data_IF_928446432404
#
_entry.id   IF_928446432404
#
_cell.length_a   1.000
_cell.length_b   1.000
_cell.length_c   1.000
_cell.angle_alpha   90.00
_cell.angle_beta   90.00
_cell.angle_gamma   90.00
#
_symmetry.space_group_name_H-M   'P 1'
#
loop_
_entity.id
_entity.type
_entity.pdbx_description
1 polymer ?
#
# COMPACT_ATOMS: atom_id res chain seq x y z
N UNK A 1 -3.37 -9.16 16.73
CA UNK A 1 -4.36 -8.48 17.37
C UNK A 1 -5.10 -7.71 16.28
N UNK A 2 -6.60 -6.98 16.96
CA UNK A 2 -6.82 -6.91 15.96
C UNK A 2 -7.22 -4.81 16.42
N UNK A 3 -6.71 -4.15 15.03
CA UNK A 3 -7.16 -2.59 15.66
C UNK A 3 -8.26 -2.38 16.20
N UNK A 4 -7.96 -1.56 17.52
CA UNK A 4 -9.05 -0.65 17.52
C UNK A 4 -10.02 0.05 16.81
N UNK A 5 -11.28 0.42 17.05
CA UNK A 5 -12.03 0.97 16.27
C UNK A 5 -11.57 2.43 15.28
N UNK A 6 -11.11 3.22 16.69
CA UNK A 6 -10.69 4.24 16.37
C UNK A 6 -8.97 4.32 15.32
N UNK A 7 -8.39 3.46 15.26
CA UNK A 7 -7.30 3.07 14.43
C UNK A 7 -7.58 2.83 13.59
N UNK A 8 -8.57 1.83 12.99
CA UNK A 8 -8.99 1.73 11.94
C UNK A 8 -9.90 2.79 11.05
N UNK A 9 -10.82 3.19 12.11
CA UNK A 9 -11.35 4.69 11.41
C UNK A 9 -10.48 5.67 10.94
N UNK A 10 -9.25 5.82 11.94
CA UNK A 10 -8.19 6.44 10.98
C UNK A 10 -7.41 6.27 10.20
N UNK A 11 -7.18 4.72 10.05
CA UNK A 11 -6.61 4.62 8.41
C UNK A 11 -7.18 4.58 7.48
N UNK A 12 -9.05 3.85 7.42
CA UNK A 12 -9.78 4.46 6.64
C UNK A 12 -10.15 6.13 6.16
N UNK A 13 -9.86 6.23 7.38
CA UNK A 13 -10.48 7.84 6.37
C UNK A 13 -8.72 8.77 5.75
N UNK A 14 -7.99 7.73 5.94
CA UNK A 14 -6.47 8.75 5.05
C UNK A 14 -6.81 8.13 4.18
N UNK A 15 -7.24 6.77 4.03
CA UNK A 15 -7.45 6.22 2.46
C UNK A 15 -8.81 7.27 1.72
N UNK A 16 -9.58 7.67 2.94
CA UNK A 16 -10.62 8.69 1.60
C UNK A 16 -10.09 10.05 1.32
N UNK A 17 -9.22 10.33 2.43
CA UNK A 17 -8.55 11.39 1.81
C UNK A 17 -7.64 11.41 0.84
N UNK A 18 -6.51 9.98 0.53
CA UNK A 18 -6.43 10.36 -0.25
C UNK A 18 -6.94 10.22 -1.51
N UNK A 19 -7.88 9.42 -1.94
CA UNK A 19 -9.05 9.11 -3.07
C UNK A 19 -9.24 10.51 -3.52
N UNK A 20 -9.70 11.47 -2.77
CA UNK A 20 -9.99 12.56 -2.59
C UNK A 20 -8.60 13.44 -3.38
N UNK A 21 -7.74 13.39 -3.00
CA UNK A 21 -6.96 14.07 -3.69
C UNK A 21 -6.29 13.84 -4.85
N UNK A 22 -6.93 12.51 -5.21
CA UNK A 22 -6.31 11.82 -6.36
C UNK A 22 -7.23 11.96 -7.85
N UNK A 23 -8.45 12.04 -6.88
CA UNK A 23 -9.52 12.23 -7.95
C UNK A 23 -9.34 13.98 -8.46
N UNK A 24 -8.93 14.68 -7.19
CA UNK A 24 -9.33 16.48 -7.43
C UNK A 24 -8.10 16.68 -8.54
N UNK A 25 -7.02 15.45 -9.02
CA UNK A 25 -5.87 16.33 -8.89
C UNK A 25 -5.84 15.51 -10.57
N UNK A 26 -6.89 13.95 -10.81
CA UNK A 26 -7.27 14.16 -12.24
C UNK A 26 -7.99 14.83 -12.90
N UNK A 27 -9.00 15.68 -12.07
CA UNK A 27 -9.99 16.36 -12.86
C UNK A 27 -9.18 17.84 -12.65
N UNK A 28 -8.05 18.20 -12.17
CA UNK A 28 -7.42 19.39 -12.76
C UNK A 28 -6.48 19.16 -13.57
N UNK A 29 -5.78 17.63 -14.16
CA UNK A 29 -5.61 17.68 -15.37
C UNK A 29 -6.20 17.12 -16.43
N UNK A 30 -7.66 16.55 -16.14
CA UNK A 30 -8.72 16.95 -17.35
C UNK A 30 -8.99 18.67 -17.84
N UNK A 31 -9.24 19.56 -16.93
CA UNK A 31 -9.47 21.01 -17.16
C UNK A 31 -8.56 21.29 -18.03
N UNK A 32 -6.99 21.32 -17.53
CA UNK A 32 -6.13 21.68 -18.25
C UNK A 32 -6.15 20.96 -19.86
N UNK A 33 -6.38 19.85 -19.82
CA UNK A 33 -6.43 19.24 -21.67
C UNK A 33 -7.45 19.92 -22.22
N UNK A 34 -8.47 19.73 -21.30
CA UNK A 34 -9.85 20.56 -22.09
C UNK A 34 -9.57 22.02 -22.55
N UNK A 35 -8.75 23.00 -21.42
CA UNK A 35 -8.38 24.45 -22.27
C UNK A 35 -6.88 24.20 -23.12
N UNK A 36 -6.15 23.90 -23.01
CA UNK A 36 -5.75 23.11 -24.08
C UNK A 36 -5.48 23.00 -25.65
N UNK A 37 -6.45 21.84 -25.51
CA UNK A 37 -6.93 21.11 -26.50
C UNK A 37 -8.43 20.68 -26.39
N UNK A 38 -9.27 21.69 -26.76
CA UNK A 38 -10.67 21.81 -27.09
C UNK A 38 -11.10 20.87 -28.03
N UNK A 39 -10.78 20.38 -28.76
CA UNK A 39 -11.11 19.04 -29.56
C UNK A 39 -11.31 17.75 -28.94
N UNK A 40 -10.22 17.53 -27.88
CA UNK A 40 -10.25 16.53 -26.63
C UNK A 40 -11.70 16.88 -26.23
N UNK A 41 -11.83 17.60 -25.39
CA UNK A 41 -13.21 18.20 -24.80
C UNK A 41 -14.47 17.32 -25.94
N UNK A 42 -14.68 18.25 -27.03
CA UNK A 42 -15.19 17.72 -28.19
C UNK A 42 -15.76 15.89 -28.30
N UNK A 43 -14.55 15.80 -28.34
CA UNK A 43 -14.58 14.26 -28.49
C UNK A 43 -15.30 13.34 -27.41
N UNK A 44 -14.90 13.74 -25.87
CA UNK A 44 -15.13 13.38 -24.59
C UNK A 44 -16.89 13.18 -24.59
N UNK A 45 -17.34 14.58 -25.14
CA UNK A 45 -18.74 14.85 -25.40
C UNK A 45 -19.47 13.69 -26.37
N UNK A 46 -19.06 13.68 -27.61
CA UNK A 46 -19.55 12.50 -28.56
C UNK A 46 -19.56 11.20 -27.54
N UNK A 47 -18.39 10.47 -26.94
CA UNK A 47 -18.83 9.70 -26.47
C UNK A 47 -19.90 9.54 -25.61
N UNK A 48 -20.78 10.11 -25.25
CA UNK A 48 -22.07 10.14 -23.90
C UNK A 48 -22.90 10.20 -25.30
N UNK A 49 -22.90 11.33 -26.15
CA UNK A 49 -23.92 11.23 -27.50
C UNK A 49 -23.80 9.94 -28.05
N UNK A 50 -23.16 9.47 -28.80
CA UNK A 50 -22.99 7.85 -29.34
C UNK A 50 -23.49 6.77 -28.45
N UNK A 51 -23.02 6.88 -27.30
CA UNK A 51 -23.38 5.84 -26.26
C UNK A 51 -24.80 5.99 -26.09
N UNK A 52 -25.31 6.92 -25.70
CA UNK A 52 -26.92 7.05 -25.90
C UNK A 52 -28.07 6.88 -26.97
N UNK A 53 -27.28 7.20 -28.05
CA UNK A 53 -27.89 6.97 -29.31
C UNK A 53 -27.58 5.53 -29.44
N UNK A 54 -26.77 4.82 -29.36
CA UNK A 54 -26.55 3.73 -29.81
C UNK A 54 -27.62 2.50 -29.04
N UNK A 55 -27.41 2.99 -27.29
CA UNK A 55 -28.48 2.52 -26.64
C UNK A 55 -30.34 2.79 -26.79
N UNK A 56 -30.37 3.84 -27.46
CA UNK A 56 -31.77 4.05 -27.88
C UNK A 56 -32.21 2.97 -29.39
N UNK A 57 -30.90 2.75 -30.03
CA UNK A 57 -31.25 1.71 -31.38
C UNK A 57 -31.27 0.18 -30.32
N UNK A 58 -30.20 -0.27 -29.61
CA UNK A 58 -30.78 -1.45 -28.85
C UNK A 58 -31.95 -1.53 -28.43
N UNK A 59 -32.58 -0.86 -27.90
CA UNK A 59 -34.00 -0.81 -27.35
C UNK A 59 -34.90 -1.15 -28.58
N UNK A 60 -34.90 -0.27 -29.73
CA UNK A 60 -35.28 -0.25 -30.80
C UNK A 60 -35.64 -2.32 -31.74
N UNK A 61 -34.59 -2.89 -31.21
CA UNK A 61 -34.29 -4.39 -31.70
C UNK A 61 -33.13 -4.21 -32.69
N UNK A 62 -32.31 -3.29 -32.58
CA UNK A 62 -30.57 -3.15 -33.62
C UNK A 62 -29.47 -3.94 -32.75
N UNK A 63 -29.68 -5.11 -33.04
CA UNK A 63 -28.77 -6.08 -32.49
C UNK A 63 -27.46 -5.25 -33.19
N UNK A 64 -27.49 -4.90 -34.16
CA UNK A 64 -25.73 -4.30 -34.66
C UNK A 64 -25.24 -2.91 -33.81
N UNK A 65 -26.04 -2.34 -33.59
CA UNK A 65 -25.98 -1.28 -32.28
C UNK A 65 -24.40 -1.10 -31.88
N UNK A 66 -24.48 -2.27 -30.75
CA UNK A 66 -23.11 -2.71 -29.87
C UNK A 66 -22.25 -2.63 -30.82
N UNK A 67 -22.29 -3.43 -32.13
CA UNK A 67 -20.52 -3.29 -32.39
C UNK A 67 -20.68 -2.30 -33.38
N UNK A 68 -21.38 -0.94 -33.65
CA UNK A 68 -21.43 -0.22 -34.04
C UNK A 68 -20.48 0.81 -33.11
N UNK A 69 -21.41 0.52 -31.77
CA UNK A 69 -20.62 1.39 -30.85
C UNK A 69 -19.26 1.22 -30.49
N UNK A 70 -18.91 -0.09 -30.43
CA UNK A 70 -17.33 -0.40 -30.16
C UNK A 70 -16.63 0.15 -30.83
N UNK A 71 -17.05 -0.10 -32.66
CA UNK A 71 -16.16 0.42 -33.45
C UNK A 71 -16.07 1.89 -33.40
N UNK A 72 -17.31 2.84 -32.90
CA UNK A 72 -16.74 4.42 -32.90
C UNK A 72 -15.77 4.23 -31.76
N UNK A 73 -16.06 4.32 -30.32
CA UNK A 73 -15.52 4.11 -29.38
C UNK A 73 -13.80 3.76 -29.49
N UNK A 74 -13.62 2.71 -30.22
CA UNK A 74 -12.16 2.48 -30.29
C UNK A 74 -11.10 3.73 -31.49
N UNK A 75 -12.45 4.48 -32.42
CA UNK A 75 -11.74 5.17 -33.10
C UNK A 75 -11.11 6.40 -32.32
N UNK A 76 -12.27 6.78 -31.91
CA UNK A 76 -12.14 7.71 -30.62
C UNK A 76 -11.39 8.28 -29.67
N UNK A 77 -11.37 6.58 -29.27
CA UNK A 77 -9.94 6.26 -27.95
C UNK A 77 -8.41 6.55 -28.97
N UNK A 78 -8.33 6.39 -30.12
CA UNK A 78 -6.76 6.06 -31.00
C UNK A 78 -7.15 8.32 -30.80
N UNK A 79 -7.82 8.27 -31.63
CA UNK A 79 -8.00 9.77 -32.33
C UNK A 79 -7.80 10.93 -30.23
N UNK A 80 -7.88 10.48 -29.58
CA UNK A 80 -7.58 10.99 -28.35
C UNK A 80 -6.61 10.96 -27.83
N UNK A 81 -5.73 9.53 -27.93
CA UNK A 81 -4.70 9.04 -27.64
C UNK A 81 -3.03 10.00 -28.51
N UNK A 82 -3.47 10.27 -29.97
CA UNK A 82 -3.11 10.80 -31.03
C UNK A 82 -2.84 12.34 -30.34
N UNK A 83 -4.15 13.26 -30.12
CA UNK A 83 -4.22 14.69 -29.88
C UNK A 83 -3.31 14.67 -28.38
N UNK A 84 -3.36 13.98 -27.55
CA UNK A 84 -2.39 13.68 -25.81
C UNK A 84 -0.95 13.72 -26.33
N UNK A 85 -0.85 12.61 -27.68
CA UNK A 85 0.80 12.81 -27.89
C UNK A 85 1.23 13.87 -28.65
N UNK A 86 0.93 14.29 -29.36
CA UNK A 86 0.60 15.72 -30.14
C UNK A 86 1.03 16.76 -29.22
N UNK A 87 0.54 16.78 -28.46
CA UNK A 87 0.49 18.02 -27.39
C UNK A 87 1.87 17.77 -26.27
N UNK A 88 2.22 16.55 -26.60
CA UNK A 88 3.35 15.91 -25.39
C UNK A 88 2.85 15.66 -24.27
N UNK A 89 1.86 15.20 -24.17
CA UNK A 89 1.08 14.64 -22.72
C UNK A 89 1.41 12.95 -23.22
N UNK A 90 1.32 12.25 -21.85
CA UNK A 90 1.65 10.92 -22.12
C UNK A 90 0.43 9.96 -22.49
N UNK A 91 -0.08 9.24 -22.71
CA UNK A 91 -0.85 8.29 -23.05
C UNK A 91 -1.61 8.38 -22.15
N UNK A 92 -1.08 7.94 -20.70
CA UNK A 92 -1.99 7.43 -20.17
C UNK A 92 -2.34 8.97 -18.72
N UNK A 93 -1.60 10.08 -19.18
CA UNK A 93 -2.46 11.46 -18.04
C UNK A 93 -3.15 11.63 -17.79
N UNK A 94 -4.27 11.24 -18.11
CA UNK A 94 -6.09 11.58 -18.13
C UNK A 94 -6.54 9.98 -16.92
N UNK A 95 -6.06 8.94 -17.15
CA UNK A 95 -6.06 7.92 -16.43
C UNK A 95 -6.21 8.05 -14.84
N UNK A 96 -6.80 7.67 -13.63
CA UNK A 96 -7.22 7.67 -12.48
C UNK A 96 -5.88 7.27 -11.92
N UNK A 97 -5.10 8.38 -10.86
CA UNK A 97 -4.07 8.48 -10.15
C UNK A 97 -4.32 7.77 -8.89
N UNK A 98 -3.54 6.77 -8.62
CA UNK A 98 -3.67 5.89 -7.21
C UNK A 98 -2.28 5.76 -6.65
N UNK A 99 -2.07 5.97 -5.10
CA UNK A 99 -1.37 5.99 -4.27
C UNK A 99 -0.59 4.69 -4.36
N UNK A 100 -1.49 3.70 -4.05
CA UNK A 100 -1.65 2.46 -3.96
C UNK A 100 -2.19 1.27 -5.15
N UNK A 101 -1.29 0.68 -6.34
CA UNK A 101 -2.16 0.63 -7.56
C UNK A 101 -2.99 -0.85 -7.41
N UNK A 102 -2.48 -1.36 -6.20
CA UNK A 102 -2.99 -2.86 -6.22
C UNK A 102 -4.64 -2.56 -5.42
N UNK A 103 -4.36 -1.87 -4.51
CA UNK A 103 -5.81 -2.10 -4.06
C UNK A 103 -6.95 -0.76 -4.16
N UNK A 104 -6.20 0.44 -5.27
CA UNK A 104 -6.45 1.50 -5.99
C UNK A 104 -7.15 2.43 -5.01
N UNK A 105 -6.37 2.54 -3.48
CA UNK A 105 -6.52 3.06 -2.08
C UNK A 105 -7.54 3.13 -1.55
N UNK A 106 -8.07 1.86 -1.52
CA UNK A 106 -9.39 1.42 -0.96
C UNK A 106 -9.02 0.37 0.54
N UNK A 107 -7.45 0.24 0.41
CA UNK A 107 -7.05 -0.74 1.92
C UNK A 107 -7.33 -2.29 1.93
N UNK A 108 -7.60 -2.30 0.73
CA UNK A 108 -8.23 -3.87 0.63
C UNK A 108 -8.42 -4.35 -0.43
N UNK A 109 -8.05 -5.90 -0.98
CA UNK A 109 -7.72 -6.49 -2.59
C UNK A 109 -8.82 -8.04 -2.38
N UNK A 110 -9.10 -8.24 -3.40
CA UNK A 110 -9.66 -9.42 -3.42
C UNK A 110 -9.09 -10.74 -3.71
N UNK A 111 -8.84 -11.62 -3.31
CA UNK A 111 -8.48 -12.54 -3.54
C UNK A 111 -8.57 -13.54 -4.45
N UNK A 112 -8.08 -14.45 -5.08
CA UNK A 112 -8.20 -15.76 -6.23
C UNK A 112 -9.98 -16.03 -5.40
N UNK A 113 -10.29 -16.71 -3.97
CA UNK A 113 -11.29 -16.93 -3.65
C UNK A 113 -12.87 -15.86 -3.57
N UNK A 114 -12.21 -15.00 -4.32
CA UNK A 114 -13.76 -14.11 -3.73
C UNK A 114 -13.56 -13.32 -2.16
N UNK A 115 -12.54 -13.73 -1.34
CA UNK A 115 -12.52 -13.32 -0.21
C UNK A 115 -12.49 -11.57 -0.23
N UNK A 116 -12.09 -11.35 0.59
CA UNK A 116 -12.08 -9.47 0.83
C UNK A 116 -10.56 -9.74 1.61
N UNK A 117 -9.99 -9.45 1.51
CA UNK A 117 -8.57 -9.19 2.37
C UNK A 117 -7.81 -7.73 2.49
N UNK A 118 -6.71 -7.77 3.32
CA UNK A 118 -6.05 -6.45 3.09
C UNK A 118 -4.87 -6.14 2.12
N UNK A 119 -5.00 -5.20 1.84
CA UNK A 119 -3.93 -4.41 1.12
C UNK A 119 -2.33 -4.91 1.86
N UNK A 120 -1.21 -5.02 0.84
CA UNK A 120 0.18 -4.68 1.99
C UNK A 120 0.32 -3.02 2.68
N UNK A 121 -0.75 -2.10 1.55
CA UNK A 121 -0.37 -0.97 2.45
C UNK A 121 -1.39 -0.64 3.45
N UNK A 122 -2.39 -1.50 3.43
CA UNK A 122 -2.90 -1.54 5.02
C UNK A 122 -1.97 -2.14 6.27
N UNK A 123 -1.08 -3.01 6.13
CA UNK A 123 -0.74 -3.49 6.69
C UNK A 123 0.44 -2.83 7.15
N UNK A 124 0.94 -2.12 6.10
CA UNK A 124 2.04 -1.30 6.47
C UNK A 124 1.30 -0.16 7.42
N UNK A 125 0.47 0.17 7.32
CA UNK A 125 -0.56 1.52 7.86
C UNK A 125 -0.46 0.87 9.63
N UNK A 126 -0.79 -0.64 9.49
CA UNK A 126 -1.33 -1.29 11.11
C UNK A 126 0.47 -1.03 11.92
N UNK A 127 1.13 -1.41 10.94
CA UNK A 127 2.37 -1.33 11.43
C UNK A 127 2.94 -0.08 12.11
N UNK A 128 3.28 0.94 11.29
CA UNK A 128 3.18 2.34 11.47
C UNK A 128 2.27 2.73 13.22
N UNK A 129 1.11 2.33 13.20
CA UNK A 129 0.48 2.70 14.16
C UNK A 129 1.05 1.94 15.32
N UNK A 130 1.70 0.49 15.19
CA UNK A 130 2.12 -0.13 16.66
C UNK A 130 3.34 0.45 16.87
N UNK A 131 4.15 0.66 15.78
CA UNK A 131 5.34 1.75 15.89
C UNK A 131 5.23 2.50 16.77
N UNK A 132 4.35 3.39 16.89
CA UNK A 132 4.01 5.04 17.55
C UNK A 132 3.77 4.94 19.06
N UNK A 133 2.72 3.71 18.98
CA UNK A 133 2.27 3.06 20.17
C UNK A 133 3.75 2.67 21.62
N UNK A 134 4.55 2.10 20.68
CA UNK A 134 5.36 1.17 21.20
C UNK A 134 7.10 2.60 22.01
N UNK A 135 6.48 3.51 21.08
CA UNK A 135 7.21 4.47 21.67
C UNK A 135 9.07 4.20 21.47
N UNK A 136 9.29 3.27 20.29
CA UNK A 136 10.94 2.39 20.50
C UNK A 136 11.20 2.80 19.61
N UNK A 137 10.80 3.29 18.22
CA UNK A 137 10.78 3.77 17.09
C UNK A 137 12.24 4.06 16.82
N UNK A 138 12.69 4.70 17.79
CA UNK A 138 14.10 5.60 17.51
C UNK A 138 15.27 4.72 18.20
N UNK A 139 15.04 3.42 19.38
CA UNK A 139 15.43 2.68 19.96
C UNK A 139 15.83 1.66 18.95
N UNK A 140 14.48 0.75 18.24
CA UNK A 140 14.85 -0.40 17.22
C UNK A 140 15.51 0.27 15.93
N UNK A 141 15.70 1.55 16.06
CA UNK A 141 16.61 1.34 14.22
C UNK A 141 17.54 1.49 14.75
N UNK A 142 18.20 1.76 16.04
CA UNK A 142 19.72 1.71 16.05
C UNK A 142 19.99 -0.16 16.85
N UNK A 143 18.87 -0.32 17.48
CA UNK A 143 19.38 -1.90 18.02
C UNK A 143 18.08 -2.74 17.45
N UNK A 144 19.22 -3.13 16.13
CA UNK A 144 18.45 -4.12 15.73
C UNK A 144 19.23 -5.21 15.37
N UNK A 145 18.77 -6.60 15.13
CA UNK A 145 19.81 -7.42 14.42
C UNK A 145 21.31 -7.67 13.41
N UNK A 146 20.33 -6.71 12.73
CA UNK A 146 21.52 -6.03 11.38
C UNK A 146 22.24 -4.94 11.54
N UNK A 147 22.65 -4.34 13.03
CA UNK A 147 23.17 -3.74 13.37
C UNK A 147 24.30 -4.06 14.36
N UNK A 148 24.04 -5.96 15.31
CA UNK A 148 24.32 -6.39 16.09
C UNK A 148 26.07 -6.68 15.64
N UNK A 149 26.75 -6.25 16.51
CA UNK A 149 28.55 -6.65 16.62
C UNK A 149 29.06 -7.53 17.27
N UNK A 150 29.67 -8.57 16.82
CA UNK A 150 30.13 -9.19 17.40
C UNK A 150 31.74 -9.10 18.37
N UNK A 151 32.10 -7.94 18.03
CA UNK A 151 33.30 -7.09 18.44
C UNK A 151 33.51 -6.93 19.65
N UNK A 152 32.78 -6.90 20.78
CA UNK A 152 32.73 -6.29 21.76
C UNK A 152 33.11 -7.66 23.25
N UNK A 153 32.90 -8.92 22.54
CA UNK A 153 33.04 -9.97 22.46
C UNK A 153 34.38 -10.88 22.59
N UNK A 154 35.14 -11.64 23.14
CA UNK A 154 36.07 -12.51 23.16
C UNK A 154 36.06 -13.71 23.64
N UNK A 155 36.72 -14.73 23.66
CA UNK A 155 36.56 -16.06 23.97
C UNK A 155 35.03 -17.10 24.45
N UNK A 156 35.04 -17.22 25.79
CA UNK A 156 33.81 -18.00 25.87
C UNK A 156 32.82 -16.97 26.24
N UNK A 157 32.76 -15.84 26.31
CA UNK A 157 31.63 -14.83 26.23
C UNK A 157 31.24 -14.24 24.97
N UNK A 158 32.27 -14.77 23.74
CA UNK A 158 31.48 -14.63 22.52
C UNK A 158 30.43 -15.88 22.00
N UNK A 159 31.00 -17.02 23.04
CA UNK A 159 30.59 -18.43 22.36
C UNK A 159 28.97 -18.14 23.39
N UNK A 160 29.01 -17.51 24.55
CA UNK A 160 28.14 -17.08 25.48
C UNK A 160 26.63 -16.36 24.52
N UNK A 161 27.50 -15.43 23.94
CA UNK A 161 26.45 -13.94 23.30
C UNK A 161 26.29 -14.85 22.40
N UNK A 162 26.53 -15.64 21.40
CA UNK A 162 26.15 -16.33 20.14
C UNK A 162 25.07 -17.14 20.63
N UNK A 163 24.78 -17.93 21.81
CA UNK A 163 24.02 -18.43 22.07
C UNK A 163 22.79 -17.85 22.44
N UNK A 164 22.96 -16.52 23.07
CA UNK A 164 22.12 -15.64 23.63
C UNK A 164 21.37 -15.25 22.24
N UNK A 165 22.06 -14.89 21.39
CA UNK A 165 21.34 -14.09 19.91
C UNK A 165 20.82 -15.14 18.94
N UNK A 166 21.22 -16.58 19.07
CA UNK A 166 20.64 -17.91 18.83
C UNK A 166 18.90 -17.81 19.28
N UNK A 167 18.89 -17.99 20.46
CA UNK A 167 17.66 -18.19 21.35
C UNK A 167 16.74 -17.03 21.06
N UNK A 168 17.08 -16.03 21.09
CA UNK A 168 16.29 -14.66 21.01
C UNK A 168 15.82 -14.72 19.69
N UNK A 169 16.37 -15.19 18.11
CA UNK A 169 16.02 -15.54 16.70
C UNK A 169 15.32 -17.18 16.84
N UNK A 170 15.88 -17.99 17.76
CA UNK A 170 14.61 -18.95 17.72
C UNK A 170 12.82 -18.27 18.49
N UNK A 171 13.17 -17.57 19.64
CA UNK A 171 11.99 -17.04 20.11
C UNK A 171 11.10 -16.18 19.04
N UNK A 172 11.47 -15.19 18.84
CA UNK A 172 11.03 -14.53 17.54
C UNK A 172 10.23 -15.55 16.30
N UNK A 173 11.43 -16.47 15.99
CA UNK A 173 10.86 -17.62 14.84
C UNK A 173 9.36 -18.15 15.43
N UNK A 174 9.42 -18.75 16.60
CA UNK A 174 8.12 -19.41 17.02
C UNK A 174 7.45 -18.54 17.94
N UNK A 175 7.04 -17.26 17.75
CA UNK A 175 6.74 -16.96 18.98
C UNK A 175 5.21 -17.42 19.26
N UNK A 176 4.31 -17.25 17.66
CA UNK A 176 2.80 -17.71 17.64
C UNK A 176 2.83 -19.48 18.00
N UNK A 177 3.90 -20.27 17.89
CA UNK A 177 3.87 -21.34 18.52
C UNK A 177 4.22 -22.02 19.84
N UNK A 178 4.63 -21.16 20.49
CA UNK A 178 5.06 -21.48 21.54
C UNK A 178 5.62 -20.41 22.70
N UNK A 179 4.44 -20.85 23.78
CA UNK A 179 4.70 -19.35 24.68
C UNK A 179 5.99 -19.72 25.76
N UNK A 180 6.42 -18.75 25.46
CA UNK A 180 7.63 -18.49 26.59
C UNK A 180 8.29 -17.57 27.13
N UNK A 181 8.88 -17.02 28.35
CA UNK A 181 9.08 -15.91 28.64
C UNK A 181 11.07 -15.88 28.46
N UNK A 182 11.40 -15.25 28.20
CA UNK A 182 13.10 -14.88 28.17
C UNK A 182 13.12 -14.01 29.11
N UNK A 183 14.18 -14.13 30.08
CA UNK A 183 14.81 -13.47 31.13
C UNK A 183 16.55 -13.38 30.85
N UNK A 184 16.59 -11.94 30.67
CA UNK A 184 18.11 -11.53 30.30
C UNK A 184 18.38 -11.42 31.30
N UNK A 185 20.12 -11.78 32.01
CA UNK A 185 20.41 -11.50 32.95
C UNK A 185 22.00 -11.39 32.89
N UNK A 186 22.72 -10.47 34.11
CA UNK A 186 24.62 -9.76 34.04
C UNK A 186 24.42 -9.15 34.22
N UNK A 187 26.09 -8.47 33.75
CA UNK A 187 26.94 -7.43 34.41
C UNK A 187 25.86 -6.27 33.21
N UNK A 188 26.06 -4.77 33.45
CA UNK A 188 25.41 -3.81 32.87
C UNK A 188 26.58 -3.90 31.34
N UNK A 189 26.18 -3.27 30.47
CA UNK A 189 26.83 -2.85 29.00
C UNK A 189 26.79 -4.66 28.44
N UNK A 190 26.24 -5.74 28.67
CA UNK A 190 26.59 -6.68 28.39
C UNK A 190 25.26 -6.91 27.14
N UNK A 191 25.00 -5.93 26.42
CA UNK A 191 23.96 -6.28 25.51
C UNK A 191 22.43 -6.41 25.83
N UNK A 192 21.99 -6.65 26.98
CA UNK A 192 20.48 -6.93 27.13
C UNK A 192 19.70 -6.08 26.30
N UNK A 193 19.60 -4.84 26.69
CA UNK A 193 18.71 -4.00 25.93
C UNK A 193 18.70 -3.84 24.70
N UNK A 194 19.73 -3.89 24.27
CA UNK A 194 19.97 -4.07 22.72
C UNK A 194 19.38 -6.02 22.29
N UNK A 195 19.61 -6.70 22.84
CA UNK A 195 18.78 -8.00 22.06
C UNK A 195 17.48 -7.88 22.25
N UNK A 196 16.56 -6.85 23.29
CA UNK A 196 15.76 -6.51 23.68
C UNK A 196 15.01 -5.56 22.84
N UNK A 197 15.56 -5.01 21.96
CA UNK A 197 15.14 -4.30 20.96
C UNK A 197 15.15 -4.56 19.85
N UNK A 198 16.02 -5.49 19.55
CA UNK A 198 16.37 -6.61 18.26
C UNK A 198 14.89 -7.37 18.00
N UNK A 199 14.40 -8.16 19.64
CA UNK A 199 13.35 -8.83 19.61
C UNK A 199 12.01 -7.64 19.54
N UNK A 200 12.01 -6.52 19.86
CA UNK A 200 10.77 -5.66 20.01
C UNK A 200 10.55 -5.19 18.19
N UNK A 201 11.96 -5.01 17.65
CA UNK A 201 11.65 -4.73 16.03
C UNK A 201 11.35 -6.03 15.43
N UNK A 202 11.92 -6.97 15.43
CA UNK A 202 11.42 -8.26 14.53
C UNK A 202 9.85 -8.89 15.10
N UNK A 203 9.50 -8.48 16.27
CA UNK A 203 8.11 -9.10 16.82
C UNK A 203 6.97 -8.24 15.96
N UNK A 204 7.48 -6.78 15.74
CA UNK A 204 6.79 -5.25 15.36
C UNK A 204 6.42 -5.51 14.04
N UNK A 205 7.33 -6.04 13.27
CA UNK A 205 7.79 -5.76 11.67
C UNK A 205 6.85 -7.47 11.47
N UNK A 206 6.51 -8.19 12.24
CA UNK A 206 5.71 -9.58 11.86
C UNK A 206 4.09 -8.83 12.33
N UNK A 207 3.62 -7.53 12.85
CA UNK A 207 2.20 -6.86 13.35
C UNK A 207 1.94 -7.30 14.76
N UNK A 208 3.19 -7.93 15.48
CA UNK A 208 3.04 -8.16 16.89
C UNK A 208 3.20 -6.99 17.80
N UNK A 209 2.29 -6.43 18.75
CA UNK A 209 2.36 -4.81 19.32
C UNK A 209 3.33 -5.37 20.57
N UNK A 210 3.70 -4.23 20.82
CA UNK A 210 5.16 -4.51 21.84
C UNK A 210 4.86 -3.13 22.12
N UNK A 211 4.93 -3.54 24.19
CA UNK A 211 4.74 -2.05 25.01
C UNK A 211 6.02 -2.28 25.68
#
# INVERSE_FOLDING_TARGET
MSLTNAQYNFIMKGYEQTRDRNRHLTEQRRQEVYTKLPEYGKLDESVGELSVAQAKLLLNGDDEALTRLRSSLKEISRQKKELLASAGYPSDYLEPVYTCPDCRDTGYIESENGLRQKCHCFHQQELDILYEQSHIREMIASENFSNLSYEYYQGEDLLRFEKCVNLCNNFVQNFKQHYHNLFFYGTVGTGKSFLSGCIAKELLERGHSVI
#
